data_IF_896925143044
#
_entry.id   IF_896925143044
#
_cell.length_a   1.000
_cell.length_b   1.000
_cell.length_c   1.000
_cell.angle_alpha   90.00
_cell.angle_beta   90.00
_cell.angle_gamma   90.00
#
_symmetry.space_group_name_H-M   'P 1'
#
loop_
_entity.id
_entity.type
_entity.pdbx_description
1 polymer ?
#
# COMPACT_ATOMS: atom_id res chain seq x y z
N UNK A 1 -6.56 1.68 14.64
CA UNK A 1 -5.63 0.89 13.75
C UNK A 1 -5.57 -0.13 13.30
N UNK A 2 -5.82 -0.45 12.16
CA UNK A 2 -5.62 -2.02 11.61
C UNK A 2 -4.14 -2.71 11.58
N UNK A 3 -4.72 -4.21 11.66
CA UNK A 3 -3.53 -4.65 11.56
C UNK A 3 -2.97 -5.48 10.32
N UNK A 4 -1.78 -5.85 10.40
CA UNK A 4 -1.87 -6.49 8.61
C UNK A 4 -2.73 -7.61 8.16
N UNK A 5 -2.91 -8.37 9.25
CA UNK A 5 -4.06 -9.33 8.97
C UNK A 5 -5.29 -8.83 8.70
N UNK A 6 -5.81 -7.62 8.80
CA UNK A 6 -7.14 -6.99 8.63
C UNK A 6 -7.01 -6.43 7.40
N UNK A 7 -5.59 -5.83 6.86
CA UNK A 7 -5.33 -5.10 5.32
C UNK A 7 -5.23 -6.40 4.51
N UNK A 8 -5.04 -7.38 4.85
CA UNK A 8 -5.06 -8.72 3.86
C UNK A 8 -6.52 -9.73 3.59
N UNK A 9 -7.17 -9.83 4.93
CA UNK A 9 -8.77 -9.65 5.01
C UNK A 9 -9.49 -8.42 3.81
N UNK A 10 -9.23 -7.02 3.62
CA UNK A 10 -9.71 -6.70 2.94
C UNK A 10 -9.66 -6.80 1.53
N UNK A 11 -8.24 -7.34 1.16
CA UNK A 11 -7.87 -7.61 0.23
C UNK A 11 -8.45 -8.84 -0.68
N UNK A 12 -8.56 -9.73 0.56
CA UNK A 12 -9.20 -10.99 0.18
C UNK A 12 -10.99 -10.68 -0.37
N UNK A 13 -11.17 -9.75 0.56
CA UNK A 13 -12.79 -9.71 0.22
C UNK A 13 -13.16 -8.80 -1.08
N UNK A 14 -12.29 -7.70 -1.57
CA UNK A 14 -12.28 -7.29 -3.02
C UNK A 14 -11.74 -8.37 -3.91
N UNK A 15 -11.76 -9.23 -3.65
CA UNK A 15 -11.72 -10.70 -4.75
C UNK A 15 -9.98 -10.23 -5.10
N UNK A 16 -9.19 -9.89 -4.61
CA UNK A 16 -7.58 -9.90 -5.24
C UNK A 16 -7.09 -11.61 -5.39
N UNK A 17 -6.41 -11.62 -6.51
CA UNK A 17 -6.31 -13.01 -6.53
C UNK A 17 -4.56 -13.28 -5.94
N UNK A 18 -3.89 -12.46 -5.42
CA UNK A 18 -2.54 -12.91 -4.89
C UNK A 18 -2.52 -13.33 -3.96
N UNK A 19 -1.41 -14.56 -3.89
CA UNK A 19 -1.44 -15.20 -2.60
C UNK A 19 -1.50 -14.88 -1.36
N UNK A 20 -1.73 -15.26 -0.87
CA UNK A 20 -2.54 -14.62 0.86
C UNK A 20 -0.92 -14.37 1.53
N UNK A 21 -0.06 -15.13 1.38
CA UNK A 21 1.62 -15.16 1.58
C UNK A 21 2.50 -13.78 1.04
N UNK A 22 2.08 -13.81 0.42
CA UNK A 22 2.01 -12.16 -0.57
C UNK A 22 1.82 -11.00 -0.31
N UNK A 23 0.41 -11.19 0.05
CA UNK A 23 -0.68 -10.50 0.80
C UNK A 23 0.08 -9.69 2.17
N UNK A 24 0.18 -10.64 3.09
CA UNK A 24 0.67 -10.84 4.45
C UNK A 24 1.98 -9.48 4.33
N UNK A 25 3.23 -10.31 3.08
CA UNK A 25 3.79 -8.85 2.88
C UNK A 25 4.32 -7.65 2.94
N UNK A 26 3.17 -7.29 1.67
CA UNK A 26 2.92 -6.21 1.31
C UNK A 26 1.82 -5.35 2.53
N UNK A 27 1.07 -5.83 3.48
CA UNK A 27 0.18 -5.47 4.25
C UNK A 27 1.30 -5.05 5.35
N UNK A 28 2.16 -5.69 5.78
CA UNK A 28 3.37 -5.25 6.81
C UNK A 28 4.53 -4.71 6.49
N UNK A 29 4.34 -4.26 4.67
CA UNK A 29 5.41 -3.32 4.51
C UNK A 29 4.32 -2.11 4.92
N UNK A 30 3.12 -1.92 3.98
CA UNK A 30 2.31 -0.52 4.63
C UNK A 30 2.17 -0.69 5.56
N UNK A 31 1.87 -1.02 6.37
CA UNK A 31 1.56 -1.19 8.23
C UNK A 31 2.64 -0.66 8.81
N UNK A 32 3.77 -0.78 8.12
CA UNK A 32 5.16 -0.66 9.28
C UNK A 32 5.50 1.07 8.78
N UNK A 33 5.29 1.77 7.78
CA UNK A 33 5.57 3.00 7.51
C UNK A 33 4.12 4.35 7.45
N UNK A 34 3.03 3.30 7.25
CA UNK A 34 1.62 4.15 7.11
C UNK A 34 0.60 3.45 8.32
N UNK A 35 0.11 4.12 9.15
CA UNK A 35 -1.18 3.22 9.91
C UNK A 35 -2.56 3.44 8.83
N UNK A 36 -2.87 1.92 8.96
CA UNK A 36 -4.54 2.05 7.98
C UNK A 36 -5.34 2.37 8.57
N UNK A 37 -5.90 3.16 8.26
CA UNK A 37 -7.28 3.48 8.72
C UNK A 37 -8.29 3.56 7.71
N UNK A 38 -9.52 4.31 8.14
CA UNK A 38 -10.72 4.96 7.30
C UNK A 38 -10.06 5.49 5.84
N UNK A 39 -10.54 4.83 4.68
CA UNK A 39 -10.28 5.87 3.32
C UNK A 39 -10.33 6.84 3.08
N UNK A 40 -9.23 7.79 2.95
CA UNK A 40 -9.58 9.12 2.22
C UNK A 40 -8.60 9.44 1.11
N UNK A 41 -8.85 10.10 0.14
CA UNK A 41 -8.14 10.35 -1.29
C UNK A 41 -6.67 10.86 -0.81
N UNK A 42 -5.74 10.40 -1.08
CA UNK A 42 -4.53 10.35 -1.05
C UNK A 42 -3.93 11.02 -2.16
N UNK A 43 -3.28 12.06 -1.51
CA UNK A 43 -2.40 12.86 -2.77
C UNK A 43 -1.05 12.06 -3.55
N UNK A 44 -0.91 12.96 -4.45
CA UNK A 44 0.17 12.19 -5.56
C UNK A 44 1.93 11.90 -4.18
N UNK A 45 2.16 12.51 -3.43
CA UNK A 45 3.23 12.42 -2.67
C UNK A 45 3.16 11.31 -1.27
N UNK A 46 1.32 11.09 -1.22
CA UNK A 46 0.93 9.85 -0.27
C UNK A 46 1.00 8.40 -1.39
N UNK A 47 0.10 8.76 -2.15
CA UNK A 47 0.28 7.65 -2.96
C UNK A 47 1.71 7.18 -3.45
N UNK A 48 2.63 7.59 -3.88
CA UNK A 48 3.81 7.43 -4.33
C UNK A 48 4.51 6.73 -3.18
N UNK A 49 4.60 7.17 -2.06
CA UNK A 49 4.33 6.88 -0.95
C UNK A 49 4.29 5.38 -0.35
N UNK A 50 3.01 4.96 -0.52
CA UNK A 50 2.05 3.95 -0.32
C UNK A 50 2.82 2.72 -1.11
N UNK A 51 2.88 2.58 -2.58
CA UNK A 51 3.51 2.16 -4.12
C UNK A 51 4.84 2.07 -3.60
N UNK A 52 5.74 2.84 -3.16
CA UNK A 52 7.26 2.50 -2.42
C UNK A 52 7.18 1.89 -1.62
N UNK A 53 6.39 1.31 -0.45
CA UNK A 53 6.09 0.80 0.36
C UNK A 53 6.07 -0.74 -0.17
N UNK A 54 5.15 -0.66 -0.84
CA UNK A 54 4.96 -2.02 -1.60
C UNK A 54 5.59 -3.11 -2.51
N UNK A 55 6.05 -1.53 -3.61
CA UNK A 55 7.21 -2.10 -4.28
C UNK A 55 8.62 -2.53 -3.92
N UNK A 56 9.11 -1.96 -2.27
CA UNK A 56 10.22 -2.30 -1.54
C UNK A 56 10.19 -4.40 -0.99
N UNK A 57 8.91 -4.78 -1.31
CA UNK A 57 8.33 -6.25 -1.03
C UNK A 57 9.50 -6.84 -2.09
N UNK A 58 9.40 -6.53 -3.52
CA UNK A 58 10.05 -7.17 -4.18
C UNK A 58 11.64 -6.10 -4.52
N UNK A 59 11.16 -5.02 -4.17
CA UNK A 59 12.51 -4.43 -4.69
C UNK A 59 13.15 -3.60 -3.18
N UNK A 60 13.74 -4.53 -2.39
CA UNK A 60 14.27 -4.31 -0.77
C UNK A 60 14.92 -2.64 -0.79
N UNK A 61 15.73 -2.73 -2.18
CA UNK A 61 16.49 -1.39 -1.70
C UNK A 61 16.11 0.09 -3.08
N UNK A 62 14.49 -0.22 -3.37
CA UNK A 62 13.66 0.43 -4.16
C UNK A 62 14.14 2.14 -3.52
N UNK A 63 14.32 3.00 -4.18
CA UNK A 63 13.93 4.14 -3.89
C UNK A 63 12.64 5.15 -4.84
N UNK A 64 12.31 6.26 -4.66
CA UNK A 64 11.46 7.42 -5.06
C UNK A 64 11.66 7.16 -6.72
N UNK A 65 13.24 7.43 -7.09
CA UNK A 65 13.51 7.25 -8.42
C UNK A 65 13.34 5.83 -8.95
N UNK A 66 13.86 5.27 -8.35
CA UNK A 66 13.26 3.69 -9.28
C UNK A 66 12.23 3.95 -9.50
N UNK A 67 11.14 4.21 -8.67
CA UNK A 67 9.57 4.29 -8.46
C UNK A 67 9.20 4.90 -10.35
N UNK A 68 9.42 6.31 -10.10
CA UNK A 68 9.36 7.11 -10.96
C UNK A 68 10.19 6.67 -12.78
N UNK A 69 11.15 5.73 -12.19
CA UNK A 69 11.39 5.14 -13.57
C UNK A 69 10.93 4.19 -14.04
N UNK A 70 9.96 2.64 -13.07
CA UNK A 70 9.46 2.05 -13.86
C UNK A 70 8.54 2.31 -14.30
N UNK A 71 8.10 1.01 -15.36
CA UNK A 71 7.24 1.16 -16.57
C UNK A 71 6.46 0.87 -15.50
N UNK A 72 4.68 1.50 -15.73
CA UNK A 72 3.51 1.97 -15.31
C UNK A 72 3.10 0.50 -15.11
N UNK A 73 3.03 -0.55 -16.20
CA UNK A 73 2.79 -1.84 -15.98
C UNK A 73 3.26 -2.55 -14.94
N UNK A 74 4.34 -1.90 -14.55
CA UNK A 74 5.05 -2.86 -13.08
C UNK A 74 4.54 -2.16 -11.65
N UNK A 75 3.93 -1.42 -12.04
CA UNK A 75 3.23 -0.31 -10.64
C UNK A 75 1.95 -0.85 -10.71
N UNK A 76 1.02 -1.62 -11.97
CA UNK A 76 -0.40 -1.47 -11.98
C UNK A 76 -0.87 -2.50 -11.19
N UNK A 77 -0.19 -3.87 -10.36
CA UNK A 77 -0.42 -4.38 -9.46
C UNK A 77 -0.49 -3.87 -8.00
N UNK A 78 0.40 -3.08 -7.80
CA UNK A 78 -0.13 -2.00 -6.47
C UNK A 78 -0.46 -0.88 -6.50
N UNK A 79 -1.00 -0.17 -7.20
CA UNK A 79 -1.97 0.62 -7.47
C UNK A 79 -3.56 -0.62 -7.26
N UNK A 80 -3.39 -1.41 -8.24
CA UNK A 80 -4.36 -2.27 -7.84
C UNK A 80 -4.65 -2.83 -6.22
N UNK A 81 -3.52 -3.01 -5.99
CA UNK A 81 -4.14 -3.13 -4.17
C UNK A 81 -4.27 -1.88 -3.44
N UNK A 82 -3.93 -1.15 -4.04
CA UNK A 82 -4.57 0.35 -2.92
C UNK A 82 -6.13 0.68 -3.42
N UNK A 83 -6.49 0.22 -4.43
CA UNK A 83 -8.09 0.33 -4.83
C UNK A 83 -8.79 -0.45 -4.39
N UNK A 84 -7.71 -1.39 -4.32
CA UNK A 84 -9.24 -2.52 -3.82
C UNK A 84 -9.32 -2.64 -1.97
N UNK A 85 -7.98 -1.93 -1.84
CA UNK A 85 -8.14 -1.50 -0.29
C UNK A 85 -9.57 -0.35 0.34
N UNK A 86 -9.38 0.66 -1.20
CA UNK A 86 -9.94 1.81 -0.53
C UNK A 86 -11.48 1.46 -1.31
N UNK A 87 -12.01 0.25 -1.95
CA UNK A 87 -13.14 -0.48 -2.48
C UNK A 87 -13.45 -0.94 -1.00
N UNK A 88 -13.32 -1.34 -0.28
CA UNK A 88 -13.46 -1.66 1.08
C UNK A 88 -13.66 -0.60 1.97
N UNK A 89 -13.17 0.43 1.61
CA UNK A 89 -13.42 1.98 3.00
C UNK A 89 -12.34 2.16 3.67
N UNK A 90 -10.78 1.23 3.48
CA UNK A 90 -9.75 1.29 3.77
C UNK A 90 -8.71 2.49 3.07
N UNK A 91 -7.52 2.99 3.80
CA UNK A 91 -6.62 3.36 3.21
C UNK A 91 -5.85 3.70 4.38
N UNK A 92 -4.04 3.66 3.47
CA UNK A 92 -3.07 4.07 4.03
C UNK A 92 -3.17 5.64 4.87
N UNK A 93 -2.96 5.77 6.47
CA UNK A 93 -2.97 6.99 6.82
C UNK A 93 -2.14 7.83 6.88
N UNK A 94 -1.49 8.89 6.54
CA UNK A 94 -0.49 9.77 6.62
C UNK A 94 0.32 9.71 7.97
N UNK A 95 1.52 9.07 8.00
CA UNK A 95 2.11 9.55 9.64
C UNK A 95 1.80 10.95 9.48
N UNK A 96 1.41 10.90 10.74
CA UNK A 96 0.35 12.46 10.99
C UNK A 96 1.81 12.97 10.84
N UNK A 97 2.45 14.33 10.46
CA UNK A 97 3.11 15.19 10.19
C UNK A 97 2.48 15.78 12.00
N UNK A 98 3.91 15.69 12.86
CA UNK A 98 3.72 15.91 14.11
C UNK A 98 4.26 17.47 13.88
N UNK A 99 3.54 18.41 14.00
CA UNK A 99 3.77 19.80 13.55
C UNK A 99 3.91 19.97 14.86
N UNK A 100 5.23 20.22 15.16
CA UNK A 100 5.83 20.63 16.58
C UNK A 100 5.87 22.35 16.52
#
# INVERSE_FOLDING_TARGET
MLDSDDVVRAWNRAGNPTPNERLCRYAQALAADYPIGRYHALDDDQEDCAILALYRVDRPHATFADLHQAPPLALSSYHQLLHDLAREGLGPLSPAATSH
#
